data_IF_931255098411
#
_entry.id   IF_931255098411
#
_cell.length_a   1.000
_cell.length_b   1.000
_cell.length_c   1.000
_cell.angle_alpha   90.00
_cell.angle_beta   90.00
_cell.angle_gamma   90.00
#
_symmetry.space_group_name_H-M   'P 1'
#
loop_
_entity.id
_entity.type
_entity.pdbx_description
1 polymer ?
#
# COMPACT_ATOMS: atom_id res chain seq x y z
N UNK A 1 10.49 4.11 -3.97
CA UNK A 1 11.98 3.73 -4.99
C UNK A 1 12.24 2.71 -5.46
N UNK A 2 12.36 2.13 -4.24
CA UNK A 2 12.80 0.47 -4.17
C UNK A 2 11.85 -0.25 -4.60
N UNK A 3 10.48 -0.15 -4.28
CA UNK A 3 9.59 -0.95 -5.34
C UNK A 3 9.64 -1.23 -6.64
N UNK A 4 9.90 -0.21 -7.45
CA UNK A 4 9.60 0.00 -8.55
C UNK A 4 11.06 -0.44 -9.04
N UNK A 5 12.36 -0.69 -8.46
CA UNK A 5 13.30 -1.24 -9.31
C UNK A 5 13.47 -2.26 -8.99
N UNK A 6 12.75 -2.92 -7.84
CA UNK A 6 12.52 -4.53 -7.41
C UNK A 6 11.34 -5.03 -8.61
N UNK A 7 10.25 -4.60 -9.10
CA UNK A 7 9.33 -4.91 -9.78
C UNK A 7 9.96 -4.94 -10.92
N UNK A 8 11.12 -4.02 -11.58
CA UNK A 8 11.42 -4.23 -12.75
C UNK A 8 13.13 -5.13 -12.82
N UNK A 9 13.42 -5.15 -11.87
CA UNK A 9 14.38 -6.13 -11.48
C UNK A 9 13.92 -7.76 -11.96
N UNK A 10 12.29 -8.19 -11.22
CA UNK A 10 11.91 -9.38 -11.33
C UNK A 10 11.26 -9.72 -13.04
N UNK A 11 11.28 -8.74 -13.61
CA UNK A 11 10.58 -8.84 -15.17
C UNK A 11 12.28 -8.50 -15.64
N UNK A 12 13.37 -8.18 -15.50
CA UNK A 12 14.38 -8.92 -15.94
C UNK A 12 14.75 -9.88 -16.20
N UNK A 13 14.56 -10.53 -14.80
CA UNK A 13 14.38 -12.19 -14.41
C UNK A 13 13.78 -13.38 -15.24
N UNK A 14 12.75 -12.75 -15.95
CA UNK A 14 11.80 -13.50 -16.73
C UNK A 14 10.39 -13.58 -15.69
N UNK A 15 10.61 -12.80 -14.71
CA UNK A 15 8.63 -13.48 -14.20
C UNK A 15 8.12 -11.93 -14.64
N UNK A 16 6.62 -12.23 -15.01
CA UNK A 16 5.63 -11.10 -15.19
C UNK A 16 5.60 -10.65 -13.92
N UNK A 17 6.15 -9.84 -13.16
CA UNK A 17 5.96 -8.89 -12.36
C UNK A 17 5.10 -7.38 -12.78
N UNK A 18 4.26 -7.14 -11.60
CA UNK A 18 3.83 -5.70 -11.82
C UNK A 18 3.89 -4.55 -10.57
N UNK A 19 4.23 -3.51 -10.54
CA UNK A 19 3.94 -2.39 -9.59
C UNK A 19 2.98 -2.17 -9.14
N UNK A 20 2.39 -1.81 -8.16
CA UNK A 20 1.32 -0.72 -7.52
C UNK A 20 1.87 -0.33 -6.24
N UNK A 21 1.32 1.16 -6.46
CA UNK A 21 1.01 1.73 -5.08
C UNK A 21 0.35 0.93 -3.68
N UNK A 22 0.68 1.14 -2.89
CA UNK A 22 0.14 1.07 -1.73
C UNK A 22 -0.73 1.67 -1.22
N UNK A 23 -0.82 2.78 -1.81
CA UNK A 23 -1.76 4.06 -1.37
C UNK A 23 -3.34 3.61 -2.18
N UNK A 24 -3.51 2.90 -3.14
CA UNK A 24 -4.60 2.32 -4.03
C UNK A 24 -4.56 1.99 -3.55
N UNK A 25 -4.16 0.87 -2.14
CA UNK A 25 -4.96 -0.72 -1.40
C UNK A 25 -5.11 0.05 -0.50
N UNK A 26 -4.53 0.65 0.00
CA UNK A 26 -4.26 0.71 1.73
C UNK A 26 -5.09 2.26 1.90
N UNK A 27 -6.21 2.91 2.22
CA UNK A 27 -6.72 3.27 3.17
C UNK A 27 -6.76 3.62 4.60
N UNK A 28 -5.88 4.56 5.66
CA UNK A 28 -5.95 5.21 6.67
C UNK A 28 -7.63 5.34 7.69
N UNK A 29 -7.87 4.66 8.48
CA UNK A 29 -9.22 5.39 9.23
C UNK A 29 -8.98 6.76 9.52
N UNK A 30 -10.08 7.57 9.38
CA UNK A 30 -9.92 8.92 10.16
C UNK A 30 -10.30 8.56 11.40
N UNK A 31 -9.36 9.21 12.37
CA UNK A 31 -9.52 9.61 13.99
C UNK A 31 -9.26 10.85 13.43
N UNK A 32 -10.36 11.65 13.78
CA UNK A 32 -10.44 12.78 13.87
C UNK A 32 -10.25 13.79 15.18
N UNK A 33 -9.96 12.82 16.59
CA UNK A 33 -9.84 12.48 17.69
C UNK A 33 -8.14 12.77 17.92
N UNK A 34 -7.18 12.03 16.58
CA UNK A 34 -5.71 12.15 17.32
C UNK A 34 -5.45 13.40 16.23
N UNK A 35 -4.09 13.75 17.32
CA UNK A 35 -3.40 15.02 17.00
C UNK A 35 -2.75 14.86 15.28
N UNK A 36 -2.29 15.88 14.59
CA UNK A 36 -2.19 15.75 13.30
C UNK A 36 -0.77 15.07 13.18
N UNK A 37 0.19 15.38 13.63
CA UNK A 37 1.56 14.14 13.87
C UNK A 37 1.09 12.46 14.01
N UNK A 38 0.21 12.39 14.85
CA UNK A 38 -0.24 11.07 15.31
C UNK A 38 -1.13 10.39 13.34
N UNK A 39 -1.93 10.91 12.74
CA UNK A 39 -2.66 11.13 11.83
C UNK A 39 -1.66 11.04 10.83
N UNK A 40 -0.41 11.87 10.70
CA UNK A 40 0.10 10.94 9.36
C UNK A 40 1.55 10.39 9.46
N UNK A 41 1.72 10.31 10.75
CA UNK A 41 3.35 9.38 11.17
C UNK A 41 2.86 8.02 11.71
N UNK A 42 1.75 8.00 12.36
CA UNK A 42 1.33 6.49 12.83
C UNK A 42 -0.40 6.04 12.67
N UNK A 43 -0.60 6.38 11.48
CA UNK A 43 -2.17 5.90 10.76
C UNK A 43 -2.24 4.59 11.41
N UNK A 44 -3.59 3.96 11.19
CA UNK A 44 -4.07 2.55 10.87
C UNK A 44 -4.73 2.50 9.92
N UNK A 45 -5.07 1.44 9.32
CA UNK A 45 -5.45 1.25 8.36
C UNK A 45 -6.65 -0.30 8.79
N UNK A 46 -8.13 0.03 8.06
CA UNK A 46 -8.92 -1.50 8.38
C UNK A 46 -8.07 -2.68 7.89
N UNK A 47 -8.37 -3.69 8.36
CA UNK A 47 -8.11 -5.13 8.05
C UNK A 47 -9.29 -6.46 7.45
N UNK A 48 -10.41 -5.79 7.58
CA UNK A 48 -11.50 -6.18 6.96
C UNK A 48 -11.12 -6.07 5.63
N UNK A 49 -11.99 -7.82 4.94
CA UNK A 49 -11.88 -7.90 3.27
C UNK A 49 -12.57 -7.42 2.32
N UNK A 50 -11.65 -6.59 1.30
CA UNK A 50 -12.08 -5.70 0.79
C UNK A 50 -12.31 -6.37 -0.73
N UNK A 51 -13.40 -6.86 -1.02
CA UNK A 51 -13.96 -7.44 -2.34
C UNK A 51 -13.74 -6.80 -3.45
N UNK A 52 -13.49 -5.83 -3.92
CA UNK A 52 -13.38 -5.09 -4.47
C UNK A 52 -11.89 -4.95 -4.96
N UNK A 53 -10.90 -4.76 -4.11
CA UNK A 53 -9.56 -4.60 -3.78
C UNK A 53 -9.73 -6.06 -4.68
N UNK A 54 -10.24 -7.17 -4.11
CA UNK A 54 -9.69 -8.68 -4.14
C UNK A 54 -10.12 -8.66 -6.27
N UNK A 55 -11.49 -8.15 -6.60
CA UNK A 55 -11.38 -8.44 -7.82
C UNK A 55 -10.58 -7.78 -8.95
N UNK A 56 -9.90 -6.40 -8.28
CA UNK A 56 -9.45 -5.70 -8.93
C UNK A 56 -8.06 -6.31 -9.14
N UNK A 57 -7.24 -7.05 -8.12
CA UNK A 57 -5.87 -7.62 -8.35
C UNK A 57 -6.11 -9.22 -8.55
N UNK A 58 -7.59 -9.35 -8.88
CA UNK A 58 -7.42 -10.88 -9.23
C UNK A 58 -7.76 -10.85 -10.72
N UNK A 59 -8.07 -9.69 -11.55
CA UNK A 59 -7.99 -9.18 -12.79
C UNK A 59 -6.62 -8.82 -13.71
N UNK A 60 -5.54 -8.67 -12.61
CA UNK A 60 -4.38 -8.52 -13.00
C UNK A 60 -3.64 -9.80 -13.79
N UNK A 61 -2.73 -9.29 -14.91
CA UNK A 61 -2.23 -10.67 -15.54
C UNK A 61 -0.73 -10.72 -14.61
N UNK A 62 -0.52 -10.19 -14.17
CA UNK A 62 0.87 -10.10 -13.38
C UNK A 62 0.76 -11.46 -12.38
N UNK A 63 2.09 -12.48 -12.92
CA UNK A 63 1.56 -13.06 -12.12
C UNK A 63 2.70 -12.89 -9.98
N UNK A 64 3.24 -11.54 -10.69
CA UNK A 64 3.81 -11.35 -9.39
C UNK A 64 3.29 -9.74 -9.08
N UNK A 65 2.99 -9.24 -7.85
CA UNK A 65 3.01 -7.32 -7.55
C UNK A 65 3.49 -7.66 -6.11
N UNK A 66 4.75 -5.97 -6.55
CA UNK A 66 5.63 -5.43 -5.96
C UNK A 66 4.98 -3.80 -5.28
N UNK A 67 4.38 -3.82 -3.99
CA UNK A 67 3.85 -2.62 -3.60
C UNK A 67 4.66 -1.78 -2.56
N UNK A 68 4.59 -0.89 -1.92
CA UNK A 68 5.33 -0.41 -0.99
C UNK A 68 4.90 -0.87 0.83
N UNK A 69 5.78 -1.05 1.43
CA UNK A 69 5.25 -1.34 3.00
C UNK A 69 5.27 0.53 3.64
N UNK A 70 4.83 0.43 4.55
CA UNK A 70 4.68 1.45 5.58
C UNK A 70 3.75 2.67 5.08
N UNK A 71 3.13 3.01 4.19
CA UNK A 71 2.60 3.83 3.63
C UNK A 71 1.05 3.56 3.30
N UNK A 72 0.32 4.30 3.45
CA UNK A 72 -1.40 4.24 3.14
C UNK A 72 -1.75 5.78 2.08
N UNK A 73 -3.23 5.51 2.19
CA UNK A 73 -3.74 6.92 1.67
C UNK A 73 -4.74 7.46 3.13
N UNK A 74 -4.69 8.99 3.34
CA UNK A 74 -5.97 8.88 3.87
C UNK A 74 -7.01 9.85 3.74
N UNK A 75 -8.17 10.53 4.21
CA UNK A 75 -9.42 10.66 3.44
C UNK A 75 -9.12 12.02 2.58
N UNK A 76 -8.37 13.06 2.77
CA UNK A 76 -7.96 14.36 1.58
C UNK A 76 -7.16 13.42 0.59
N UNK A 77 -6.60 12.41 0.47
CA UNK A 77 -5.61 11.73 -0.27
C UNK A 77 -3.96 12.00 -0.14
N UNK A 78 -4.00 12.47 1.16
CA UNK A 78 -2.49 12.53 1.44
C UNK A 78 -1.67 11.08 1.51
N UNK A 79 -0.23 10.80 1.75
CA UNK A 79 0.31 10.26 1.77
C UNK A 79 0.63 9.90 3.67
N UNK A 80 0.22 8.97 4.12
CA UNK A 80 0.50 8.50 5.22
C UNK A 80 1.50 7.62 6.34
N UNK A 81 2.25 7.22 7.11
CA UNK A 81 2.82 6.53 7.33
C UNK A 81 2.12 5.83 8.74
N UNK A 82 2.43 4.53 8.81
CA UNK A 82 1.81 3.33 9.33
C UNK A 82 2.69 2.95 10.58
N UNK A 83 3.43 4.34 10.98
CA UNK A 83 4.50 3.97 12.29
C UNK A 83 5.57 3.27 11.62
N UNK A 84 6.28 2.65 13.25
CA UNK A 84 7.67 1.92 12.98
C UNK A 84 7.21 0.46 12.96
N UNK A 85 7.57 -0.26 11.72
CA UNK A 85 7.57 -1.29 11.44
C UNK A 85 6.31 -1.76 10.65
N UNK A 86 5.85 -0.68 10.21
CA UNK A 86 4.74 -0.41 9.25
C UNK A 86 4.91 -1.27 8.00
N UNK A 87 5.98 -1.85 7.80
CA UNK A 87 5.86 -3.16 6.29
C UNK A 87 5.52 -3.76 6.75
N UNK A 88 5.51 -4.49 7.59
CA UNK A 88 4.99 -5.76 8.47
C UNK A 88 3.28 -5.52 8.93
N UNK A 89 2.96 -4.86 8.88
CA UNK A 89 1.57 -4.10 9.14
C UNK A 89 0.66 -4.72 8.18
#
# INVERSE_FOLDING_TARGET
MSTRLGAAFLVSQGQPAAWLDARDCLASNDHSRLSSHRRYLSASCGFDPDPELQQRLSALAAGVLVTQGCIARDAEGDTVLLGRGGSDT
#
